data_IF_215644069878
#
_entry.id   IF_215644069878
#
_cell.length_a   1.000
_cell.length_b   1.000
_cell.length_c   1.000
_cell.angle_alpha   90.00
_cell.angle_beta   90.00
_cell.angle_gamma   90.00
#
_symmetry.space_group_name_H-M   'P 1'
#
loop_
_entity.id
_entity.type
_entity.pdbx_description
1 polymer ?
#
# COMPACT_ATOMS: atom_id res chain seq x y z
N UNK A 1 18.73 6.37 89.34
CA UNK A 1 19.17 6.33 87.55
C UNK A 1 18.06 4.80 86.91
N UNK A 2 17.90 5.04 85.51
CA UNK A 2 18.11 6.31 84.88
C UNK A 2 16.78 6.47 83.87
N UNK A 3 16.74 7.68 83.10
CA UNK A 3 15.26 8.39 83.01
C UNK A 3 15.20 7.53 81.47
N UNK A 4 13.98 7.52 81.07
CA UNK A 4 13.15 7.25 79.84
C UNK A 4 13.19 8.63 79.17
N UNK A 5 14.08 8.89 78.07
CA UNK A 5 14.36 9.76 77.31
C UNK A 5 12.92 9.21 76.21
N UNK A 6 12.77 10.54 75.49
CA UNK A 6 11.75 10.31 74.89
C UNK A 6 11.81 10.53 73.06
N UNK A 7 11.30 9.08 72.34
CA UNK A 7 11.50 9.62 70.78
C UNK A 7 11.48 10.81 70.42
N UNK A 8 12.45 11.30 69.69
CA UNK A 8 13.18 12.76 69.22
C UNK A 8 12.34 12.15 67.71
N UNK A 9 10.67 12.90 67.50
CA UNK A 9 10.30 13.39 66.51
C UNK A 9 11.01 14.45 65.47
N UNK A 10 11.66 13.41 64.34
CA UNK A 10 12.68 13.98 63.05
C UNK A 10 11.76 14.81 62.42
N UNK A 11 12.50 16.61 62.10
CA UNK A 11 11.67 17.25 61.53
C UNK A 11 11.05 16.73 60.19
N UNK A 12 9.45 17.15 59.91
CA UNK A 12 8.89 16.58 58.56
C UNK A 12 9.71 17.16 57.28
N UNK A 13 10.97 17.94 57.29
CA UNK A 13 11.41 18.50 56.44
C UNK A 13 12.84 17.26 56.31
N UNK A 14 13.01 16.32 57.13
CA UNK A 14 14.44 15.51 56.65
C UNK A 14 13.74 14.32 56.94
N UNK A 15 12.52 13.82 57.37
CA UNK A 15 11.77 13.13 56.86
C UNK A 15 11.27 12.99 55.69
N UNK A 16 10.92 14.24 54.41
CA UNK A 16 10.62 14.19 53.20
C UNK A 16 12.27 14.07 52.41
N UNK A 17 13.15 14.65 52.71
CA UNK A 17 14.53 14.61 52.27
C UNK A 17 14.90 12.83 52.28
N UNK A 18 14.88 12.51 53.52
CA UNK A 18 14.82 10.70 53.40
C UNK A 18 14.50 9.72 52.78
N UNK A 19 12.43 10.44 52.45
CA UNK A 19 11.95 9.59 51.50
C UNK A 19 12.73 10.01 49.92
N UNK A 20 12.42 10.97 49.71
CA UNK A 20 13.33 11.77 48.68
C UNK A 20 14.42 11.54 48.22
N UNK A 21 15.35 10.86 48.43
CA UNK A 21 16.71 9.91 48.45
C UNK A 21 16.26 8.54 48.97
N UNK A 22 15.92 8.26 49.45
CA UNK A 22 15.10 6.57 49.57
C UNK A 22 14.54 6.15 48.20
N UNK A 23 13.69 6.87 47.56
CA UNK A 23 12.74 7.09 46.18
C UNK A 23 13.62 7.24 45.30
N UNK A 24 14.51 8.05 45.38
CA UNK A 24 15.76 8.34 44.25
C UNK A 24 16.85 6.99 44.02
N UNK A 25 16.96 6.72 44.59
CA UNK A 25 17.82 5.11 44.99
C UNK A 25 17.20 4.23 43.90
N UNK A 26 15.59 3.98 44.72
CA UNK A 26 15.02 2.94 44.05
C UNK A 26 14.57 3.18 42.51
N UNK A 27 14.20 4.99 41.72
CA UNK A 27 14.31 5.41 40.78
C UNK A 27 15.54 4.61 40.57
N UNK A 28 17.21 4.90 40.26
CA UNK A 28 18.04 4.40 40.52
C UNK A 28 18.22 3.26 39.51
N UNK A 29 18.20 2.13 40.97
CA UNK A 29 18.01 1.17 41.05
C UNK A 29 17.13 -0.05 39.90
N UNK A 30 15.96 0.81 40.33
CA UNK A 30 15.06 0.48 38.79
C UNK A 30 15.15 0.67 37.64
N UNK A 31 15.80 1.78 37.04
CA UNK A 31 16.10 2.46 36.01
C UNK A 31 17.68 2.31 35.74
N UNK A 32 18.27 1.56 36.65
CA UNK A 32 19.74 1.38 36.24
C UNK A 32 20.02 0.11 34.81
N UNK A 33 20.56 0.65 34.55
CA UNK A 33 20.72 -0.92 32.87
C UNK A 33 21.69 -2.11 33.22
N UNK A 34 21.00 -2.58 34.55
CA UNK A 34 21.54 -3.65 35.06
C UNK A 34 21.11 -4.90 33.84
N UNK A 35 21.46 -5.16 32.48
CA UNK A 35 21.63 -5.36 31.28
C UNK A 35 20.60 -6.54 31.27
N UNK A 36 19.92 -7.16 31.71
CA UNK A 36 18.39 -8.00 31.66
C UNK A 36 16.92 -7.36 31.15
N UNK A 37 16.59 -6.09 32.16
CA UNK A 37 15.52 -5.75 32.31
C UNK A 37 15.05 -4.25 31.71
N UNK A 38 15.96 -4.14 30.87
CA UNK A 38 15.73 -2.82 30.45
C UNK A 38 14.21 -2.85 29.07
N UNK A 39 13.60 -3.78 29.37
CA UNK A 39 12.36 -4.16 29.02
C UNK A 39 10.98 -3.67 29.69
N UNK A 40 11.71 -3.59 31.35
CA UNK A 40 10.27 -3.76 32.07
C UNK A 40 10.08 -2.01 32.29
N UNK A 41 10.68 -0.86 31.86
CA UNK A 41 10.64 0.26 32.45
C UNK A 41 9.96 0.90 31.54
N UNK A 42 9.59 0.75 30.31
CA UNK A 42 7.95 1.56 29.85
C UNK A 42 7.79 0.21 29.24
N UNK A 43 6.60 -0.13 29.99
CA UNK A 43 5.36 -1.17 29.17
C UNK A 43 5.23 -0.79 28.14
N UNK A 44 4.85 -2.15 26.91
CA UNK A 44 4.68 -1.20 25.88
C UNK A 44 3.09 -0.81 25.94
N UNK A 45 2.92 0.34 25.04
CA UNK A 45 1.74 1.38 26.09
C UNK A 45 0.53 0.02 25.61
N UNK A 46 0.49 -0.65 24.69
CA UNK A 46 -0.90 -1.77 24.43
C UNK A 46 -1.23 -2.85 25.71
N UNK A 47 -0.57 -2.61 26.75
CA UNK A 47 -0.48 -3.99 27.71
C UNK A 47 -1.42 -2.73 29.04
N UNK A 48 -1.81 -1.38 28.55
CA UNK A 48 -2.02 -0.82 29.75
C UNK A 48 -3.88 -0.59 29.35
N UNK A 49 -4.23 -0.88 30.16
CA UNK A 49 -6.21 -0.30 30.02
C UNK A 49 -6.94 1.23 29.69
N UNK A 50 -7.27 0.95 28.37
CA UNK A 50 -7.61 2.33 27.76
C UNK A 50 -6.40 2.97 26.97
N UNK A 51 -5.33 2.04 26.48
CA UNK A 51 -4.42 2.73 25.52
C UNK A 51 -4.85 3.09 24.47
N UNK A 52 -6.01 2.91 23.78
CA UNK A 52 -6.11 3.25 22.62
C UNK A 52 -6.96 4.47 22.10
N UNK A 53 -7.25 5.10 23.28
CA UNK A 53 -7.98 6.82 23.59
C UNK A 53 -6.39 7.91 23.56
N UNK A 54 -5.45 7.22 23.89
CA UNK A 54 -4.36 8.21 23.66
C UNK A 54 -3.20 7.72 22.81
N UNK A 55 -3.53 6.24 22.20
CA UNK A 55 -2.16 5.92 21.35
C UNK A 55 -3.43 6.05 19.95
N UNK A 56 -2.66 6.09 18.75
CA UNK A 56 -3.40 5.69 17.33
C UNK A 56 -3.17 3.90 16.84
N UNK A 57 -3.66 4.00 16.25
CA UNK A 57 -3.99 2.45 15.47
C UNK A 57 -2.96 1.67 15.92
N UNK A 58 -2.89 0.64 16.48
CA UNK A 58 -1.60 -0.56 16.59
C UNK A 58 -1.95 -1.59 15.78
N UNK A 59 -3.01 -2.20 15.15
CA UNK A 59 -3.22 -3.22 13.96
C UNK A 59 -2.80 -2.33 13.13
N UNK A 60 -1.36 -3.34 11.88
CA UNK A 60 -1.41 -3.05 10.75
C UNK A 60 -1.92 -2.74 10.03
N UNK A 61 -3.37 -3.51 9.85
CA UNK A 61 -4.13 -3.07 8.80
C UNK A 61 -4.70 -1.71 9.06
N UNK A 62 -4.71 -0.82 9.88
CA UNK A 62 -5.35 0.51 10.07
C UNK A 62 -4.54 1.86 10.10
N UNK A 63 -2.73 1.23 10.09
CA UNK A 63 -1.87 1.53 9.81
C UNK A 63 -1.55 1.76 8.41
N UNK A 64 -2.04 0.69 8.06
CA UNK A 64 -2.06 0.47 6.20
C UNK A 64 -3.36 1.45 5.86
N UNK A 65 -4.09 0.88 6.28
CA UNK A 65 -5.70 2.44 5.61
C UNK A 65 -4.99 3.96 6.04
N UNK A 66 -4.44 4.49 7.05
CA UNK A 66 -4.14 5.81 7.29
C UNK A 66 -3.16 6.14 6.60
N UNK A 67 -1.72 5.30 5.85
CA UNK A 67 -0.85 5.47 5.08
C UNK A 67 -0.87 5.53 4.14
N UNK A 68 -1.94 4.52 3.76
CA UNK A 68 -2.85 4.63 2.15
C UNK A 68 -3.50 6.08 2.07
N UNK A 69 -4.25 6.74 2.89
CA UNK A 69 -4.66 8.07 2.72
C UNK A 69 -4.23 9.04 2.54
N UNK A 70 -2.74 9.08 3.59
CA UNK A 70 -1.84 10.09 3.58
C UNK A 70 -0.85 9.98 2.10
N UNK A 71 -0.58 8.75 2.11
CA UNK A 71 0.62 8.87 0.11
C UNK A 71 -0.04 7.42 -0.19
N UNK A 72 -1.17 8.26 -0.83
CA UNK A 72 -1.96 6.95 -1.86
C UNK A 72 -0.82 6.06 -3.03
N UNK A 73 -0.79 4.95 -3.10
CA UNK A 73 0.61 4.45 -3.88
C UNK A 73 -0.61 3.88 -5.33
N UNK A 74 -1.16 5.37 -5.88
CA UNK A 74 -1.46 5.42 -7.24
C UNK A 74 -1.45 4.36 -8.09
N UNK A 75 -0.11 4.54 -8.64
CA UNK A 75 0.66 3.53 -9.69
C UNK A 75 -0.21 2.24 -9.62
N UNK A 76 0.76 1.78 -8.19
CA UNK A 76 0.46 0.32 -7.80
C UNK A 76 -0.85 0.03 -7.76
N UNK A 77 -1.99 0.88 -7.45
CA UNK A 77 -3.77 0.77 -7.53
C UNK A 77 -4.05 0.97 -8.81
N UNK A 78 -3.53 1.68 -9.63
CA UNK A 78 -4.40 1.68 -11.26
C UNK A 78 -3.80 -0.06 -11.57
N UNK A 79 -2.30 -0.58 -11.34
CA UNK A 79 -1.43 -1.69 -11.94
C UNK A 79 -2.46 -2.67 -11.67
N UNK A 80 -2.81 -3.32 -10.10
CA UNK A 80 -3.34 -3.82 -9.40
C UNK A 80 -4.87 -3.85 -10.18
N UNK A 81 -5.66 -2.80 -10.27
CA UNK A 81 -6.96 -2.88 -10.73
C UNK A 81 -6.90 -3.56 -12.17
N UNK A 82 -6.03 -2.43 -12.90
CA UNK A 82 -6.20 -3.47 -14.77
C UNK A 82 -5.23 -4.70 -14.42
N UNK A 83 -4.66 -5.41 -13.51
CA UNK A 83 -3.96 -6.84 -13.35
C UNK A 83 -5.23 -7.53 -13.11
N UNK A 84 -5.96 -7.47 -11.81
CA UNK A 84 -6.68 -8.29 -10.78
C UNK A 84 -8.00 -7.96 -10.72
N UNK A 85 -8.83 -7.91 -11.78
CA UNK A 85 -10.27 -7.14 -11.74
C UNK A 85 -11.27 -8.11 -10.87
N UNK A 86 -11.08 -9.25 -10.97
CA UNK A 86 -11.49 -10.07 -9.31
C UNK A 86 -11.76 -9.67 -7.89
N UNK A 87 -10.42 -8.37 -7.44
CA UNK A 87 -10.48 -8.03 -6.41
C UNK A 87 -11.61 -6.95 -6.37
N UNK A 88 -11.44 -6.01 -7.58
CA UNK A 88 -11.99 -4.61 -7.35
C UNK A 88 -13.30 -4.44 -8.03
N UNK A 89 -13.84 -5.65 -8.78
CA UNK A 89 -15.16 -5.88 -9.10
C UNK A 89 -15.70 -7.37 -9.02
N UNK A 90 -16.76 -7.04 -7.88
CA UNK A 90 -17.40 -8.11 -7.37
C UNK A 90 -17.94 -8.78 -8.11
N UNK A 91 -18.09 -10.34 -8.21
CA UNK A 91 -18.88 -10.60 -9.42
C UNK A 91 -20.53 -10.58 -9.62
N UNK A 92 -20.80 -9.42 -8.89
CA UNK A 92 -22.39 -8.85 -9.17
C UNK A 92 -22.54 -8.17 -10.66
N UNK A 93 -23.37 -9.24 -11.44
CA UNK A 93 -23.76 -8.90 -12.75
C UNK A 93 -23.52 -7.91 -13.65
N UNK A 94 -23.04 -8.29 -14.51
CA UNK A 94 -22.81 -7.42 -16.25
C UNK A 94 -21.27 -6.62 -16.14
N UNK A 95 -20.23 -7.47 -15.90
CA UNK A 95 -19.36 -6.49 -16.43
C UNK A 95 -19.00 -5.74 -17.93
N UNK A 96 -19.12 -4.63 -18.13
CA UNK A 96 -19.42 -3.39 -18.70
C UNK A 96 -18.39 -3.33 -19.80
N UNK A 97 -18.47 -4.83 -21.09
CA UNK A 97 -17.96 -5.11 -21.64
C UNK A 97 -16.14 -4.34 -22.08
N UNK A 98 -16.65 -2.81 -22.11
CA UNK A 98 -15.78 -1.80 -22.04
C UNK A 98 -14.42 -2.04 -20.87
N UNK A 99 -15.24 -1.87 -19.83
CA UNK A 99 -13.82 -2.07 -18.39
C UNK A 99 -13.08 -3.57 -19.28
N UNK A 100 -13.18 -4.67 -19.24
CA UNK A 100 -12.48 -5.69 -19.75
C UNK A 100 -12.19 -5.18 -20.94
N UNK A 101 -12.28 -4.81 -22.08
CA UNK A 101 -11.75 -4.72 -23.00
C UNK A 101 -10.19 -3.60 -22.80
N UNK A 102 -10.55 -3.14 -21.60
CA UNK A 102 -9.40 -2.02 -21.08
C UNK A 102 -8.19 -3.10 -20.64
N UNK A 103 -8.48 -4.01 -19.61
CA UNK A 103 -7.54 -4.80 -18.81
C UNK A 103 -6.81 -5.65 -19.70
N UNK A 104 -7.98 -6.26 -20.63
CA UNK A 104 -7.34 -7.29 -21.74
C UNK A 104 -6.08 -6.11 -22.62
N UNK A 105 -6.64 -5.18 -23.26
CA UNK A 105 -5.29 -4.30 -23.94
C UNK A 105 -4.22 -3.92 -22.91
N UNK A 106 -4.56 -4.14 -21.49
CA UNK A 106 -3.47 -3.43 -20.60
C UNK A 106 -2.29 -4.53 -20.46
N UNK A 107 -3.16 -5.98 -20.48
CA UNK A 107 -2.25 -7.45 -20.36
C UNK A 107 -1.34 -7.43 -21.29
N UNK A 108 -1.85 -7.26 -22.91
CA UNK A 108 -0.98 -7.06 -23.86
C UNK A 108 -0.34 -6.28 -23.96
N UNK A 109 0.06 -5.04 -23.81
CA UNK A 109 0.52 -4.05 -23.44
C UNK A 109 1.62 -4.75 -22.08
N UNK A 110 1.59 -4.82 -21.24
CA UNK A 110 2.46 -5.62 -20.12
C UNK A 110 3.56 -6.33 -21.24
N UNK A 111 2.91 -7.36 -21.22
CA UNK A 111 4.33 -8.48 -22.40
C UNK A 111 4.42 -8.20 -23.15
N UNK A 112 4.39 -6.70 -24.35
CA UNK A 112 4.89 -6.33 -25.34
C UNK A 112 6.30 -5.13 -25.15
N UNK A 113 6.82 -5.43 -26.36
CA UNK A 113 8.31 -4.45 -25.85
C UNK A 113 7.84 -2.58 -25.64
N UNK A 114 8.96 -1.90 -25.67
CA UNK A 114 8.64 -0.76 -25.55
C UNK A 114 8.40 -0.06 -26.66
N UNK A 115 8.46 -0.28 -27.77
CA UNK A 115 7.56 -0.31 -29.24
C UNK A 115 6.88 -1.25 -29.49
N UNK A 116 5.34 -0.96 -29.56
CA UNK A 116 4.39 -1.79 -30.02
C UNK A 116 3.94 -1.43 -31.33
N UNK A 117 3.92 -2.04 -32.39
CA UNK A 117 3.05 -2.29 -33.13
C UNK A 117 1.61 -2.05 -33.10
N UNK A 118 1.15 -1.14 -33.46
CA UNK A 118 -0.33 -1.00 -33.35
C UNK A 118 -1.59 -2.00 -34.07
N UNK A 119 -1.29 -2.34 -34.77
CA UNK A 119 -2.15 -3.50 -35.60
C UNK A 119 -1.74 -4.89 -34.71
N UNK A 120 -0.68 -5.41 -34.66
CA UNK A 120 -0.45 -6.55 -33.71
C UNK A 120 -1.16 -6.63 -32.93
N UNK A 121 -0.97 -5.63 -31.92
CA UNK A 121 -1.71 -5.09 -30.74
C UNK A 121 -3.28 -5.53 -31.38
N UNK A 122 -4.16 -4.54 -32.10
CA UNK A 122 -5.41 -5.30 -32.39
C UNK A 122 -5.89 -6.68 -32.68
N UNK A 123 -4.52 -7.45 -34.11
CA UNK A 123 -5.09 -8.77 -33.71
C UNK A 123 -4.98 -9.69 -32.49
N UNK A 124 -3.83 -9.19 -31.46
CA UNK A 124 -3.81 -10.12 -30.19
C UNK A 124 -5.16 -9.72 -29.66
N UNK A 125 -5.48 -8.32 -29.44
CA UNK A 125 -6.78 -8.16 -29.04
C UNK A 125 -8.28 -8.70 -29.17
N UNK A 126 -8.33 -8.73 -30.50
CA UNK A 126 -9.30 -9.73 -31.25
C UNK A 126 -9.32 -10.83 -30.90
N UNK A 127 -8.02 -11.61 -31.27
CA UNK A 127 -8.13 -13.59 -30.80
C UNK A 127 -8.41 -13.54 -29.58
N UNK A 128 -8.22 -12.63 -28.13
CA UNK A 128 -8.39 -13.32 -27.13
C UNK A 128 -10.33 -12.62 -26.76
N UNK A 129 -10.52 -11.94 -27.55
CA UNK A 129 -12.35 -11.58 -27.43
C UNK A 129 -13.10 -12.66 -28.44
N UNK A 130 -12.82 -13.17 -29.42
CA UNK A 130 -13.55 -13.69 -30.13
C UNK A 130 -12.72 -14.80 -30.90
N UNK A 131 -12.26 -15.91 -29.85
CA UNK A 131 -11.04 -16.82 -30.28
C UNK A 131 -12.05 -17.95 -31.08
N UNK A 132 -13.19 -17.64 -31.96
CA UNK A 132 -14.37 -18.81 -32.73
C UNK A 132 -15.02 -17.93 -33.86
N UNK A 133 -14.07 -16.83 -33.95
CA UNK A 133 -15.50 -15.90 -35.08
C UNK A 133 -14.67 -16.18 -36.37
N UNK A 134 -15.09 -16.73 -37.27
CA UNK A 134 -14.72 -16.90 -38.94
C UNK A 134 -12.99 -17.08 -39.78
N UNK A 135 -13.34 -17.21 -40.60
CA UNK A 135 -11.68 -17.76 -41.05
C UNK A 135 -11.33 -16.17 -41.45
N UNK A 136 -9.55 -16.79 -41.53
CA UNK A 136 -8.68 -15.68 -41.02
C UNK A 136 -7.95 -14.77 -42.23
N UNK A 137 -9.15 -14.57 -43.44
CA UNK A 137 -8.93 -13.83 -44.45
C UNK A 137 -10.09 -12.90 -44.26
N UNK A 138 -10.63 -12.96 -42.96
CA UNK A 138 -11.23 -11.64 -43.13
C UNK A 138 -11.36 -11.22 -41.13
N UNK A 139 -10.23 -10.33 -41.45
CA UNK A 139 -9.59 -8.93 -40.24
C UNK A 139 -10.44 -8.62 -39.47
N UNK A 140 -10.11 -8.14 -38.17
CA UNK A 140 -11.07 -7.67 -37.35
C UNK A 140 -12.15 -7.00 -36.96
N UNK A 141 -13.02 -7.29 -36.47
CA UNK A 141 -14.83 -6.59 -36.55
C UNK A 141 -14.35 -5.57 -36.60
N UNK A 142 -15.76 -4.55 -37.41
CA UNK A 142 -15.69 -3.05 -36.99
C UNK A 142 -15.63 -2.80 -35.60
N UNK A 143 -16.61 -3.45 -34.74
CA UNK A 143 -16.85 -3.34 -33.34
C UNK A 143 -15.59 -3.44 -32.48
N UNK A 144 -15.09 -4.32 -32.85
CA UNK A 144 -13.54 -4.75 -32.28
C UNK A 144 -12.34 -3.68 -32.65
N UNK A 145 -12.49 -3.32 -33.79
CA UNK A 145 -11.32 -2.67 -33.49
C UNK A 145 -11.79 -1.15 -32.97
N UNK A 146 -13.56 -0.77 -32.69
CA UNK A 146 -13.82 0.16 -31.90
C UNK A 146 -13.56 0.02 -30.60
N UNK A 147 -14.08 -1.15 -30.04
CA UNK A 147 -13.41 -1.16 -28.86
C UNK A 147 -12.27 -0.96 -28.54
N UNK A 148 -11.45 -1.96 -28.90
CA UNK A 148 -9.77 -1.56 -29.06
C UNK A 148 -9.47 0.24 -29.20
N UNK A 149 -10.04 0.97 -30.20
CA UNK A 149 -9.39 2.08 -30.46
C UNK A 149 -9.78 3.14 -29.22
N UNK A 150 -11.12 2.62 -28.24
CA UNK A 150 -11.61 2.65 -27.01
C UNK A 150 -10.17 2.51 -25.77
N UNK A 151 -10.13 1.83 -26.05
CA UNK A 151 -8.96 0.88 -24.35
C UNK A 151 -7.79 1.81 -24.51
N UNK A 152 -7.27 1.61 -26.20
CA UNK A 152 -6.04 2.48 -26.48
C UNK A 152 -5.94 3.77 -26.15
N UNK A 153 -7.20 4.53 -25.91
CA UNK A 153 -7.59 6.03 -25.75
C UNK A 153 -7.69 5.60 -24.69
N UNK A 154 -8.22 5.68 -23.95
CA UNK A 154 -8.10 5.09 -22.44
C UNK A 154 -6.63 5.24 -21.69
N UNK A 155 -6.04 4.37 -22.27
CA UNK A 155 -4.73 3.90 -21.93
C UNK A 155 -3.83 5.41 -22.33
N UNK A 156 -3.88 6.00 -23.19
CA UNK A 156 -3.40 7.25 -23.59
C UNK A 156 -3.91 8.39 -22.51
N UNK A 157 -4.94 8.45 -22.02
CA UNK A 157 -5.06 9.37 -20.95
C UNK A 157 -4.66 8.83 -19.80
N UNK A 158 -4.28 7.99 -19.29
CA UNK A 158 -3.80 7.48 -18.42
C UNK A 158 -2.11 7.78 -17.85
N UNK A 159 -1.77 7.86 -19.67
CA UNK A 159 0.31 8.50 -19.69
C UNK A 159 0.57 6.99 -20.04
N UNK A 160 0.16 5.95 -20.27
CA UNK A 160 0.64 4.51 -20.51
C UNK A 160 1.45 4.42 -21.30
N UNK A 161 0.69 4.77 -22.68
CA UNK A 161 0.85 5.01 -24.32
C UNK A 161 0.96 5.69 -24.31
N UNK A 162 2.27 6.34 -25.07
CA UNK A 162 2.40 7.56 -26.55
C UNK A 162 2.26 7.19 -27.50
N UNK A 163 1.45 7.89 -28.51
CA UNK A 163 1.90 7.89 -30.05
C UNK A 163 3.00 8.57 -30.85
N UNK A 164 3.97 7.99 -31.37
CA UNK A 164 5.05 8.27 -32.07
C UNK A 164 5.05 9.05 -33.32
N UNK A 165 6.14 9.81 -33.87
CA UNK A 165 6.32 10.09 -35.12
C UNK A 165 7.35 9.21 -35.56
N UNK A 166 7.53 8.66 -34.91
CA UNK A 166 9.16 7.99 -35.30
C UNK A 166 8.72 6.81 -35.84
N UNK A 167 7.55 6.12 -36.10
CA UNK A 167 6.94 4.82 -36.75
C UNK A 167 5.55 5.52 -36.86
N UNK A 168 4.86 5.20 -38.13
CA UNK A 168 3.80 5.55 -38.21
C UNK A 168 2.66 4.59 -37.72
N UNK A 169 2.60 3.57 -37.68
CA UNK A 169 1.80 2.62 -36.97
C UNK A 169 2.16 2.02 -35.67
N UNK A 170 3.69 2.88 -34.85
CA UNK A 170 4.05 2.46 -33.42
C UNK A 170 3.30 3.35 -32.23
N UNK A 171 2.94 2.65 -31.02
CA UNK A 171 2.90 3.40 -29.76
C UNK A 171 4.04 3.46 -28.74
N UNK A 172 4.41 4.05 -27.91
CA UNK A 172 5.41 4.15 -27.16
C UNK A 172 5.21 3.46 -25.91
N UNK A 173 5.72 2.50 -24.87
CA UNK A 173 4.91 2.52 -24.08
C UNK A 173 6.19 3.24 -23.27
N UNK A 174 5.32 4.25 -22.00
CA UNK A 174 6.26 5.05 -21.19
C UNK A 174 6.35 4.26 -19.57
N UNK A 175 7.67 4.69 -19.38
CA UNK A 175 8.24 4.32 -18.15
C UNK A 175 8.00 4.57 -16.91
N UNK A 176 6.54 5.18 -16.91
CA UNK A 176 6.14 5.82 -15.96
C UNK A 176 5.30 4.82 -14.47
N UNK A 177 5.91 3.50 -15.19
CA UNK A 177 4.88 2.56 -14.61
C UNK A 177 5.90 1.45 -14.15
N UNK A 178 7.62 1.46 -13.80
CA UNK A 178 8.14 0.62 -13.60
C UNK A 178 8.34 1.18 -11.82
N UNK A 179 7.19 0.59 -10.84
CA UNK A 179 7.40 0.97 -9.42
C UNK A 179 8.76 -0.24 -9.68
N UNK A 180 9.50 -0.19 -8.78
CA UNK A 180 10.59 -1.36 -8.72
C UNK A 180 10.02 -2.65 -7.77
N UNK A 181 9.71 -3.65 -8.72
CA UNK A 181 9.33 -5.10 -8.06
C UNK A 181 10.65 -5.02 -7.03
N UNK A 182 10.18 -4.92 -5.73
CA UNK A 182 11.07 -5.62 -4.72
C UNK A 182 11.34 -7.07 -5.14
N UNK A 183 12.79 -7.59 -5.06
CA UNK A 183 13.17 -9.00 -4.92
C UNK A 183 12.40 -9.82 -3.64
#
# INVERSE_FOLDING_TARGET
MLASKPSSTLPISSLWKQTLEEFGKWLFEVLSPDNDSSRNLVPAPYNLPFYEVFYGPTQEAEIMALTRNLNPPLIKSIQDALCNTDCFFPIADHFDSTVLDLCVAYKIYRESSSLINVYDWLIAFDAILEPSSAPADTGPSRLIRSRFLRALLDLEQMGLVRRTKRRRDHAQKMPVMEVPVRP
#
